data_IF_327309685009
#
_entry.id   IF_327309685009
#
_cell.length_a   1.000
_cell.length_b   1.000
_cell.length_c   1.000
_cell.angle_alpha   90.00
_cell.angle_beta   90.00
_cell.angle_gamma   90.00
#
_symmetry.space_group_name_H-M   'P 1'
#
loop_
_entity.id
_entity.type
_entity.pdbx_description
1 polymer ?
#
# COMPACT_ATOMS: atom_id res chain seq x y z
N UNK A 1 11.49 -2.46 3.80
CA UNK A 1 12.26 -1.30 4.19
C UNK A 1 11.87 -0.26 3.54
N UNK A 2 11.17 0.71 4.20
CA UNK A 2 10.63 1.94 3.77
C UNK A 2 11.68 3.21 4.49
N UNK A 3 11.97 3.52 3.08
CA UNK A 3 12.78 4.76 3.06
C UNK A 3 12.13 6.17 2.76
N UNK A 4 12.22 7.12 3.69
CA UNK A 4 11.39 8.48 3.29
C UNK A 4 12.52 9.36 3.54
N UNK A 5 12.80 10.53 2.45
CA UNK A 5 13.76 11.17 2.15
C UNK A 5 13.38 12.29 2.05
N UNK A 6 13.61 13.71 2.52
CA UNK A 6 12.96 15.06 3.03
C UNK A 6 14.04 15.85 2.01
N UNK A 7 13.64 16.35 0.42
CA UNK A 7 14.72 17.20 -0.23
C UNK A 7 13.86 18.30 0.57
N UNK A 8 12.83 19.03 0.39
CA UNK A 8 12.60 20.25 1.03
C UNK A 8 11.65 20.29 2.20
N UNK A 9 12.92 21.27 3.29
CA UNK A 9 12.43 21.40 4.17
C UNK A 9 11.00 22.11 4.88
N UNK A 10 10.37 23.09 3.51
CA UNK A 10 9.18 22.93 4.04
C UNK A 10 8.08 22.28 4.35
N UNK A 11 8.24 20.85 4.23
CA UNK A 11 8.06 19.42 4.71
C UNK A 11 7.74 19.47 6.12
N UNK A 12 9.41 19.18 6.51
CA UNK A 12 9.97 19.74 8.13
C UNK A 12 8.94 20.24 9.05
N UNK A 13 8.78 21.70 8.04
CA UNK A 13 8.65 22.97 8.79
C UNK A 13 6.74 23.25 8.55
N UNK A 14 6.23 22.59 7.75
CA UNK A 14 4.70 22.43 8.29
C UNK A 14 4.02 20.98 9.12
N UNK A 15 5.13 20.29 8.71
CA UNK A 15 4.53 18.62 8.93
C UNK A 15 5.97 18.39 10.32
N UNK A 16 6.58 18.31 11.14
CA UNK A 16 7.64 17.93 11.45
C UNK A 16 7.81 16.75 11.81
N UNK A 17 6.22 15.87 11.87
CA UNK A 17 5.88 14.18 11.53
C UNK A 17 6.27 13.80 9.76
N UNK A 18 5.89 14.62 9.06
CA UNK A 18 5.72 14.01 7.46
C UNK A 18 6.39 12.91 7.49
N UNK A 19 8.02 12.36 7.49
CA UNK A 19 8.42 11.03 7.30
C UNK A 19 7.45 10.13 8.44
N UNK A 20 7.45 10.02 9.21
CA UNK A 20 6.29 9.33 9.95
C UNK A 20 5.10 9.03 9.79
N UNK A 21 4.50 10.04 9.32
CA UNK A 21 3.42 9.65 8.79
C UNK A 21 3.01 9.05 7.57
N UNK A 22 4.04 9.51 6.36
CA UNK A 22 4.44 8.60 5.52
C UNK A 22 4.71 6.94 5.43
N UNK A 23 5.72 6.85 6.93
CA UNK A 23 6.00 5.69 6.74
C UNK A 23 4.98 4.83 7.02
N UNK A 24 4.44 5.27 8.29
CA UNK A 24 3.00 4.90 8.71
C UNK A 24 1.61 4.24 7.84
N UNK A 25 1.69 5.33 6.86
CA UNK A 25 0.85 5.00 6.13
C UNK A 25 1.08 4.00 4.71
N UNK A 26 2.18 4.06 4.27
CA UNK A 26 2.67 2.59 3.71
C UNK A 26 2.66 1.87 4.21
N UNK A 27 3.36 1.54 5.63
CA UNK A 27 3.10 0.56 6.28
C UNK A 27 1.99 -0.40 6.48
N UNK A 28 0.63 0.95 7.04
CA UNK A 28 -0.84 0.11 6.75
C UNK A 28 -0.94 -0.19 5.13
N UNK A 29 -0.64 0.38 4.52
CA UNK A 29 -1.01 -0.14 3.12
C UNK A 29 -0.45 -1.35 2.65
N UNK A 30 0.66 -1.92 2.57
CA UNK A 30 1.19 -3.35 2.56
C UNK A 30 0.82 -4.16 3.05
N UNK A 31 0.90 -4.25 4.87
CA UNK A 31 0.06 -4.88 5.60
C UNK A 31 -1.69 -4.91 5.32
N UNK A 32 -2.46 -4.53 4.70
CA UNK A 32 -3.65 -4.80 3.89
C UNK A 32 -3.65 -5.10 2.74
N UNK A 33 -2.69 -5.20 1.91
CA UNK A 33 -2.78 -5.72 0.52
C UNK A 33 -1.88 -7.13 0.80
N UNK A 34 -0.73 -6.90 1.09
CA UNK A 34 -0.31 -8.19 1.69
C UNK A 34 -0.66 -8.50 3.02
N UNK A 35 -1.30 -9.39 3.04
CA UNK A 35 -1.74 -10.63 4.31
C UNK A 35 -0.54 -11.39 4.87
N UNK A 36 0.31 -11.12 5.61
CA UNK A 36 0.91 -11.81 6.40
C UNK A 36 0.23 -13.43 6.44
N UNK A 37 1.18 -14.49 5.65
CA UNK A 37 0.07 -15.28 5.65
C UNK A 37 -0.25 -15.78 6.82
N UNK A 38 -1.14 -17.59 7.04
CA UNK A 38 -2.45 -17.33 7.53
C UNK A 38 -2.67 -16.67 9.01
N UNK A 39 -3.90 -15.94 8.93
CA UNK A 39 -4.48 -15.31 9.86
C UNK A 39 -4.97 -16.98 10.51
N UNK A 40 -4.46 -17.17 11.44
CA UNK A 40 -5.00 -18.49 13.05
C UNK A 40 -5.90 -17.51 13.10
N UNK A 41 -7.30 -18.47 12.34
CA UNK A 41 -8.86 -18.21 13.19
C UNK A 41 -8.43 -19.46 14.43
N UNK A 42 -7.80 -19.04 15.15
CA UNK A 42 -8.31 -19.72 16.44
C UNK A 42 -9.53 -19.04 17.10
N UNK A 43 -10.52 -18.39 16.72
CA UNK A 43 -11.14 -18.22 17.50
C UNK A 43 -12.42 -19.13 18.21
N UNK A 44 -12.00 -19.79 19.81
CA UNK A 44 -12.87 -20.87 19.81
C UNK A 44 -14.53 -20.35 19.72
N UNK A 45 -15.34 -21.28 19.72
CA UNK A 45 -16.66 -22.01 20.80
C UNK A 45 -17.76 -22.33 19.71
N UNK A 46 -18.24 -23.44 19.57
CA UNK A 46 -19.57 -23.97 19.50
C UNK A 46 -19.71 -25.30 19.44
N UNK A 47 -20.35 -25.93 20.06
CA UNK A 47 -20.41 -27.35 21.01
C UNK A 47 -21.47 -27.86 20.09
N UNK A 48 -21.56 -29.18 19.63
CA UNK A 48 -22.33 -29.91 19.10
C UNK A 48 -21.89 -31.74 19.08
N UNK A 49 -22.43 -32.30 20.02
CA UNK A 49 -22.19 -33.63 19.93
C UNK A 49 -22.44 -34.84 18.88
N UNK A 50 -21.77 -35.96 18.70
CA UNK A 50 -22.50 -37.45 18.32
C UNK A 50 -21.54 -37.53 17.16
N UNK A 51 -20.99 -38.81 17.43
CA UNK A 51 -21.16 -40.04 17.66
C UNK A 51 -20.24 -41.62 16.83
N UNK A 52 -19.66 -42.32 17.78
CA UNK A 52 -19.45 -43.36 17.83
C UNK A 52 -19.28 -44.28 16.07
N UNK A 53 -17.86 -44.56 15.83
CA UNK A 53 -17.27 -46.07 15.26
C UNK A 53 -16.01 -46.27 15.61
N UNK A 54 -15.59 -47.83 15.50
CA UNK A 54 -14.13 -48.20 15.68
C UNK A 54 -13.67 -48.99 14.13
N UNK A 55 -13.15 -48.44 13.70
CA UNK A 55 -12.32 -50.08 12.94
C UNK A 55 -11.80 -49.63 11.30
N UNK A 56 -10.47 -49.55 11.80
CA UNK A 56 -9.82 -50.00 10.32
C UNK A 56 -8.53 -49.81 10.51
N UNK A 57 -7.56 -50.68 11.06
CA UNK A 57 -5.75 -50.29 10.78
C UNK A 57 -5.83 -50.46 8.95
N UNK A 58 -4.09 -51.07 8.63
CA UNK A 58 -3.49 -50.14 8.41
C UNK A 58 -3.36 -50.42 6.80
N UNK A 59 -3.15 -49.61 5.60
CA UNK A 59 -2.83 -50.19 4.28
C UNK A 59 -1.32 -49.19 3.51
N UNK A 60 -0.23 -49.52 4.08
CA UNK A 60 1.01 -48.58 3.31
C UNK A 60 0.81 -49.28 1.87
N UNK A 61 0.75 -47.97 0.88
CA UNK A 61 0.99 -48.39 -0.37
C UNK A 61 1.94 -46.65 -0.48
N UNK A 62 2.91 -46.81 -0.76
CA UNK A 62 4.12 -46.41 -1.31
C UNK A 62 4.17 -45.96 -2.55
N UNK A 63 3.32 -45.82 -3.08
CA UNK A 63 2.62 -44.74 -4.39
C UNK A 63 3.52 -43.28 -4.80
N UNK A 64 5.39 -43.62 -5.46
CA UNK A 64 5.47 -42.48 -5.50
C UNK A 64 5.30 -41.48 -6.64
N UNK A 65 4.26 -40.48 -6.87
CA UNK A 65 4.15 -39.31 -7.54
C UNK A 65 5.34 -38.83 -7.84
N UNK A 66 5.68 -38.38 -9.45
CA UNK A 66 6.72 -37.51 -10.06
C UNK A 66 7.13 -36.56 -9.55
N UNK A 67 8.32 -35.64 -9.27
CA UNK A 67 8.79 -34.61 -9.23
C UNK A 67 7.71 -33.67 -10.29
N UNK A 68 7.05 -32.72 -9.38
CA UNK A 68 6.82 -31.63 -10.47
C UNK A 68 7.78 -30.28 -10.27
N UNK A 69 8.24 -29.05 -11.67
CA UNK A 69 9.32 -28.67 -11.19
C UNK A 69 8.57 -27.61 -10.22
N UNK A 70 9.95 -27.25 -9.75
CA UNK A 70 10.05 -25.55 -9.26
C UNK A 70 9.65 -25.98 -7.14
N UNK A 71 9.98 -26.26 -6.77
CA UNK A 71 10.30 -26.24 -5.19
C UNK A 71 10.87 -24.57 -4.88
N UNK A 72 9.75 -23.97 -4.76
CA UNK A 72 10.29 -22.65 -4.41
C UNK A 72 10.54 -23.08 -2.94
N UNK A 73 11.87 -22.62 -2.72
CA UNK A 73 12.52 -22.59 -1.13
C UNK A 73 11.43 -21.52 -0.34
N UNK A 74 11.03 -22.64 0.64
CA UNK A 74 10.37 -21.79 1.54
C UNK A 74 11.54 -21.57 2.67
N UNK A 75 12.14 -20.16 2.21
CA UNK A 75 12.59 -19.30 3.05
C UNK A 75 12.13 -18.31 3.56
N UNK A 76 12.03 -18.77 4.73
CA UNK A 76 11.59 -18.16 5.94
C UNK A 76 12.04 -16.76 6.25
N UNK A 77 11.99 -16.02 5.44
CA UNK A 77 12.63 -14.47 5.19
C UNK A 77 11.46 -13.33 4.72
N UNK A 78 11.02 -12.82 5.81
CA UNK A 78 10.01 -12.31 5.84
C UNK A 78 10.06 -11.15 4.53
N UNK A 79 8.86 -10.94 3.65
CA UNK A 79 8.69 -10.19 2.57
C UNK A 79 9.59 -8.99 2.65
N UNK A 80 10.75 -8.98 1.98
CA UNK A 80 11.44 -7.76 2.28
C UNK A 80 10.97 -6.29 1.02
N UNK A 81 9.96 -5.96 1.25
CA UNK A 81 9.45 -5.24 -0.05
C UNK A 81 9.99 -3.82 0.25
N UNK A 82 10.80 -3.32 -0.78
CA UNK A 82 11.40 -1.85 -0.62
C UNK A 82 10.82 -0.95 -1.15
N UNK A 83 10.56 0.23 -0.39
CA UNK A 83 9.83 1.33 -1.18
C UNK A 83 10.38 2.72 -0.31
N UNK A 84 10.92 3.87 -1.72
CA UNK A 84 11.24 5.10 -1.63
C UNK A 84 10.02 5.83 -1.42
N UNK A 85 10.15 6.85 -0.74
CA UNK A 85 9.10 8.11 -0.70
C UNK A 85 9.68 9.49 -0.82
N UNK A 86 10.02 10.23 -1.81
CA UNK A 86 10.69 11.33 -1.66
C UNK A 86 9.41 12.49 -1.55
N UNK A 87 9.77 13.46 -0.44
CA UNK A 87 9.15 14.47 -0.33
C UNK A 87 10.47 15.89 -0.87
N UNK A 88 9.90 16.28 -2.14
CA UNK A 88 10.51 17.37 -2.60
C UNK A 88 9.53 18.81 -2.65
N UNK A 89 9.86 19.52 -3.72
CA UNK A 89 9.22 20.72 -4.26
C UNK A 89 8.64 20.60 -5.63
N UNK A 90 7.71 21.31 -5.97
CA UNK A 90 6.74 21.25 -7.27
C UNK A 90 7.81 21.61 -8.38
N UNK A 91 8.98 22.14 -8.43
CA UNK A 91 10.16 22.01 -9.64
C UNK A 91 10.69 20.95 -9.86
N UNK A 92 11.08 19.93 -8.64
CA UNK A 92 11.73 18.64 -9.00
C UNK A 92 10.68 17.83 -9.09
N UNK A 93 9.51 17.60 -9.10
CA UNK A 93 8.60 17.02 -9.25
C UNK A 93 7.98 17.20 -10.98
N UNK A 94 7.87 18.66 -11.20
CA UNK A 94 7.92 18.78 -12.61
C UNK A 94 8.74 18.35 -13.42
N UNK A 95 10.32 18.45 -12.78
CA UNK A 95 11.67 18.00 -13.55
C UNK A 95 11.28 16.29 -13.69
N UNK A 96 11.08 15.79 -12.62
CA UNK A 96 10.99 14.25 -12.97
C UNK A 96 9.96 13.75 -13.80
N UNK A 97 8.47 14.88 -13.94
CA UNK A 97 7.13 14.25 -14.99
C UNK A 97 7.65 14.72 -16.42
N UNK A 98 8.48 15.89 -16.46
CA UNK A 98 9.22 16.20 -17.95
C UNK A 98 9.89 14.77 -18.18
N UNK A 99 11.08 14.29 -17.47
CA UNK A 99 11.55 13.36 -17.75
C UNK A 99 11.06 12.16 -18.25
N UNK A 100 10.09 11.59 -17.11
CA UNK A 100 9.42 10.22 -17.25
C UNK A 100 8.66 10.33 -17.98
N UNK A 101 7.66 11.27 -17.69
CA UNK A 101 6.39 11.19 -18.64
C UNK A 101 6.28 12.15 -19.66
N UNK A 102 7.07 13.13 -19.91
CA UNK A 102 7.43 14.15 -20.68
C UNK A 102 6.46 15.42 -20.80
N UNK A 103 5.46 15.47 -19.43
CA UNK A 103 4.20 16.18 -18.97
C UNK A 103 5.19 17.28 -18.25
N UNK A 104 5.25 18.72 -18.63
CA UNK A 104 6.16 19.89 -18.01
C UNK A 104 4.98 20.29 -17.32
N UNK A 105 4.33 19.83 -16.01
CA UNK A 105 3.48 20.10 -15.67
C UNK A 105 4.04 19.58 -14.03
N UNK A 106 3.74 20.55 -12.84
CA UNK A 106 4.11 20.26 -11.38
C UNK A 106 2.61 19.06 -11.16
N UNK A 107 2.84 17.78 -10.51
CA UNK A 107 1.60 16.95 -10.21
C UNK A 107 1.92 16.36 -8.69
N UNK A 108 0.59 16.23 -7.96
CA UNK A 108 0.80 16.30 -6.57
C UNK A 108 1.93 14.90 -5.90
N UNK A 109 1.33 13.93 -6.77
CA UNK A 109 2.37 12.73 -6.89
C UNK A 109 2.60 11.79 -7.95
N UNK A 110 3.97 11.60 -7.92
CA UNK A 110 4.46 10.62 -9.21
C UNK A 110 5.11 9.63 -8.41
N UNK A 111 4.47 7.98 -8.82
CA UNK A 111 4.33 6.76 -8.82
C UNK A 111 5.52 6.14 -9.69
N UNK A 112 6.25 5.36 -9.41
CA UNK A 112 8.00 5.01 -10.42
C UNK A 112 7.45 3.15 -9.86
N UNK A 113 7.01 2.31 -10.27
CA UNK A 113 6.69 1.03 -10.63
C UNK A 113 8.30 0.22 -11.25
N UNK A 114 9.05 -0.11 -10.12
CA UNK A 114 10.41 -0.96 -10.37
C UNK A 114 9.84 -2.28 -11.36
N UNK A 115 9.01 -3.03 -11.11
CA UNK A 115 8.40 -4.43 -11.63
C UNK A 115 8.86 -5.47 -10.64
N UNK A 116 8.99 -6.32 -10.98
CA UNK A 116 9.23 -7.93 -10.07
C UNK A 116 10.85 -7.76 -10.44
N UNK A 117 11.56 -7.31 -9.56
CA UNK A 117 13.08 -7.58 -9.55
C UNK A 117 13.30 -8.38 -7.94
N UNK A 118 14.44 -9.18 -8.46
CA UNK A 118 15.04 -9.59 -7.09
C UNK A 118 15.38 -9.32 -6.08
N UNK A 119 15.78 -8.04 -5.61
CA UNK A 119 15.50 -7.12 -4.34
C UNK A 119 14.02 -6.76 -3.75
N UNK A 120 12.75 -7.32 -4.17
CA UNK A 120 11.82 -6.85 -3.50
C UNK A 120 11.20 -5.53 -3.23
N UNK A 121 12.06 -4.93 -4.33
CA UNK A 121 11.61 -3.27 -4.61
C UNK A 121 9.98 -2.49 -5.17
N UNK A 122 9.61 -2.62 -4.62
CA UNK A 122 7.90 -2.21 -5.19
C UNK A 122 8.03 -0.49 -5.90
N UNK A 123 9.05 0.21 -5.87
CA UNK A 123 9.35 1.59 -6.75
C UNK A 123 9.66 2.73 -5.72
N UNK A 124 9.61 3.99 -6.26
CA UNK A 124 9.34 5.27 -5.72
C UNK A 124 7.85 6.08 -5.91
N UNK A 125 8.30 6.88 -5.00
CA UNK A 125 7.46 7.74 -4.89
C UNK A 125 7.47 9.40 -5.00
N UNK A 126 7.36 10.00 -5.31
CA UNK A 126 8.10 11.31 -5.38
C UNK A 126 6.40 12.31 -4.95
N UNK A 127 6.64 13.31 -3.96
CA UNK A 127 5.23 13.82 -3.61
C UNK A 127 5.89 15.42 -3.47
N UNK A 128 5.26 16.61 -4.51
CA UNK A 128 5.62 18.09 -4.54
C UNK A 128 4.94 18.89 -3.48
N UNK A 129 5.81 19.54 -2.13
CA UNK A 129 5.04 20.32 -1.17
C UNK A 129 3.85 21.02 -1.47
N UNK A 130 4.48 21.82 -2.88
CA UNK A 130 3.40 23.15 -3.16
C UNK A 130 2.42 22.79 -3.51
N UNK A 131 2.67 21.76 -4.38
CA UNK A 131 0.83 21.30 -4.72
C UNK A 131 -0.22 20.28 -3.66
N UNK A 132 0.30 19.55 -3.18
CA UNK A 132 -0.44 18.97 -1.94
C UNK A 132 -0.89 19.86 -1.00
N UNK A 133 0.32 21.22 -0.70
CA UNK A 133 -0.24 22.02 0.54
C UNK A 133 -1.43 23.15 0.10
N UNK A 134 -1.41 22.98 -1.38
CA UNK A 134 -2.32 24.06 -2.15
C UNK A 134 -3.88 23.15 -2.52
N UNK A 135 -3.97 22.21 -2.63
CA UNK A 135 -4.84 20.75 -2.78
C UNK A 135 -5.21 21.14 -1.46
N UNK A 136 -4.75 20.51 -0.16
CA UNK A 136 -4.99 20.18 0.83
C UNK A 136 -6.02 21.58 1.61
N UNK A 137 -5.39 22.66 1.26
CA UNK A 137 -5.58 23.97 1.52
C UNK A 137 -7.77 24.47 0.68
N UNK A 138 -7.51 23.68 -0.10
CA UNK A 138 -8.70 24.11 -1.13
C UNK A 138 -9.63 23.08 -0.81
N UNK A 139 -9.20 22.07 -0.58
CA UNK A 139 -9.99 20.65 -0.37
C UNK A 139 -10.87 21.12 1.46
N UNK A 140 -9.80 21.82 2.02
CA UNK A 140 -10.38 22.05 3.64
C UNK A 140 -9.70 21.10 4.35
N UNK A 141 -8.72 20.11 3.83
CA UNK A 141 -8.29 18.99 4.12
C UNK A 141 -6.85 19.37 5.42
N UNK A 142 -6.37 18.85 6.43
CA UNK A 142 -4.97 18.87 6.72
C UNK A 142 -3.79 18.38 6.11
N UNK A 143 -2.88 18.91 5.48
CA UNK A 143 -1.79 18.55 4.87
C UNK A 143 -1.37 16.97 5.49
N UNK A 144 -1.47 16.73 6.58
CA UNK A 144 -1.36 15.22 7.13
C UNK A 144 -2.24 14.56 6.73
N UNK A 145 -3.51 14.67 6.26
CA UNK A 145 -4.32 13.27 5.98
C UNK A 145 -4.39 13.67 4.71
N UNK A 146 -3.66 14.66 3.85
CA UNK A 146 -3.74 14.51 2.40
C UNK A 146 -2.24 13.92 1.91
N UNK A 147 -0.82 14.04 2.89
CA UNK A 147 -0.16 13.14 2.55
C UNK A 147 -0.58 11.64 2.77
N UNK A 148 -0.91 11.34 3.87
CA UNK A 148 -1.14 10.30 3.93
C UNK A 148 -2.06 9.16 3.04
N UNK A 149 -3.05 10.19 2.54
CA UNK A 149 -3.88 9.39 1.25
C UNK A 149 -3.17 9.53 0.23
N UNK A 150 -2.33 10.26 -0.92
CA UNK A 150 -1.27 10.52 -1.69
C UNK A 150 -0.40 9.31 -1.39
N UNK A 151 0.29 9.07 -0.17
CA UNK A 151 1.12 7.80 0.20
C UNK A 151 0.33 6.84 -0.33
N UNK A 152 -0.65 6.26 0.16
CA UNK A 152 -1.78 4.89 0.32
C UNK A 152 -2.18 4.86 -1.37
N UNK A 153 -2.58 6.04 -1.76
CA UNK A 153 -2.59 5.68 -3.01
C UNK A 153 -1.64 5.34 -4.34
N UNK A 154 -0.42 6.25 -4.09
CA UNK A 154 0.85 6.46 -4.97
C UNK A 154 1.61 4.08 -4.73
N UNK A 155 1.17 4.09 -3.22
CA UNK A 155 1.50 2.51 -2.62
C UNK A 155 0.54 1.59 -3.60
N UNK A 156 -0.74 1.99 -4.15
CA UNK A 156 -1.53 0.93 -4.16
C UNK A 156 -1.56 0.58 -6.02
N UNK A 157 -0.93 1.86 -6.53
CA UNK A 157 -0.39 2.21 -7.89
C UNK A 157 0.44 1.26 -8.07
N UNK A 158 1.79 1.66 -7.01
CA UNK A 158 3.09 0.94 -7.53
C UNK A 158 2.22 -1.14 -6.72
N UNK A 159 1.12 -1.09 -6.49
CA UNK A 159 1.20 -2.70 -6.02
C UNK A 159 -0.11 -3.07 -7.78
N UNK A 160 -0.17 -2.32 -8.46
CA UNK A 160 -0.54 -2.84 -9.72
C UNK A 160 -2.25 -2.42 -9.62
N UNK A 161 -2.42 -1.88 -8.84
CA UNK A 161 -4.00 -1.41 -8.54
C UNK A 161 -3.94 -0.05 -9.48
N UNK A 162 -4.72 0.01 -9.92
CA UNK A 162 -5.42 1.60 -11.07
C UNK A 162 -6.90 2.09 -11.05
N UNK A 163 -7.03 3.15 -11.13
CA UNK A 163 -8.49 3.85 -11.08
C UNK A 163 -9.04 4.00 -12.65
N UNK A 164 -8.54 3.54 -13.57
CA UNK A 164 -8.83 4.10 -14.91
C UNK A 164 -10.19 2.99 -15.29
N UNK A 165 -10.43 1.95 -14.70
CA UNK A 165 -11.59 1.48 -14.61
C UNK A 165 -12.98 1.79 -13.45
N UNK A 166 -14.39 1.73 -13.52
CA UNK A 166 -14.56 2.37 -12.30
C UNK A 166 -14.99 1.00 -11.68
N UNK A 167 -14.47 -0.34 -12.05
CA UNK A 167 -14.96 -1.30 -11.06
C UNK A 167 -13.41 -1.57 -10.57
N UNK A 168 -12.40 -1.15 -10.73
CA UNK A 168 -10.98 -1.45 -10.33
C UNK A 168 -11.01 -0.20 -9.54
N UNK A 169 -11.58 1.02 -9.35
CA UNK A 169 -11.39 2.43 -8.77
C UNK A 169 -11.99 2.28 -7.54
N UNK A 170 -13.37 1.81 -7.88
CA UNK A 170 -14.13 0.92 -6.39
C UNK A 170 -13.59 0.16 -5.16
N UNK A 171 -12.65 -0.65 -5.99
CA UNK A 171 -11.70 -1.95 -5.31
C UNK A 171 -10.89 -1.12 -4.58
N UNK A 172 -10.12 -0.33 -5.28
CA UNK A 172 -9.22 0.86 -4.46
C UNK A 172 -9.44 1.88 -3.87
N UNK A 173 -10.59 2.33 -4.05
CA UNK A 173 -11.43 3.81 -2.89
C UNK A 173 -11.53 2.63 -1.97
N UNK A 174 -12.33 1.50 -1.68
CA UNK A 174 -12.35 0.63 -0.87
C UNK A 174 -11.30 0.31 0.32
N UNK A 175 -10.14 0.00 -0.44
CA UNK A 175 -9.20 -0.21 0.21
C UNK A 175 -8.29 0.56 0.64
N UNK A 176 -8.12 2.07 0.25
CA UNK A 176 -7.67 3.43 0.55
C UNK A 176 -8.74 3.66 1.77
N UNK A 177 -10.05 3.32 2.14
CA UNK A 177 -10.66 3.96 3.19
C UNK A 177 -10.50 3.06 4.24
N UNK A 178 -10.20 1.67 4.11
CA UNK A 178 -9.81 0.92 5.25
C UNK A 178 -8.65 0.91 5.40
N UNK A 179 -7.30 1.56 4.69
CA UNK A 179 -6.18 1.65 5.22
C UNK A 179 -6.19 2.87 6.31
N UNK A 180 -7.38 3.72 5.42
CA UNK A 180 -6.97 5.54 5.86
C UNK A 180 -8.58 5.26 7.84
N UNK A 181 -8.93 4.61 7.45
CA UNK A 181 -9.76 3.96 8.99
C UNK A 181 -8.85 3.59 9.89
N UNK A 182 -7.84 2.77 9.75
CA UNK A 182 -6.80 1.93 10.42
C UNK A 182 -5.97 3.05 10.91
N UNK A 183 -5.68 4.17 10.10
CA UNK A 183 -5.25 5.29 10.59
C UNK A 183 -5.56 6.09 11.58
N UNK A 184 -7.01 6.10 11.83
CA UNK A 184 -7.94 7.42 12.30
C UNK A 184 -8.06 8.28 11.33
N UNK A 185 -7.80 8.26 10.28
CA UNK A 185 -8.00 9.54 9.27
C UNK A 185 -9.60 9.71 8.65
N UNK A 186 -10.00 10.40 8.49
CA UNK A 186 -11.31 11.00 7.76
C UNK A 186 -11.38 10.79 6.34
N UNK A 187 -12.25 10.18 6.22
CA UNK A 187 -12.47 9.57 4.73
C UNK A 187 -12.58 10.40 4.20
N UNK A 188 -11.24 10.40 3.04
CA UNK A 188 -11.08 11.63 1.91
C UNK A 188 -12.22 12.04 0.76
N UNK A 189 -13.04 10.76 0.59
CA UNK A 189 -13.94 11.02 -0.51
C UNK A 189 -15.44 11.18 0.39
N UNK A 190 -16.07 11.55 1.48
CA UNK A 190 -16.55 12.00 2.27
C UNK A 190 -17.50 13.26 1.81
N UNK A 191 -16.11 14.46 1.44
CA UNK A 191 -16.68 15.51 1.24
C UNK A 191 -17.08 15.93 -0.48
N UNK A 192 -16.91 14.93 -1.21
CA UNK A 192 -16.62 14.59 -2.62
C UNK A 192 -18.79 14.04 -2.84
N UNK A 193 -18.63 13.34 -1.94
CA UNK A 193 -20.16 12.29 -1.53
C UNK A 193 -21.56 12.72 -1.12
N UNK A 194 -21.23 14.47 -0.16
CA UNK A 194 -21.94 14.67 0.38
C UNK A 194 -23.10 15.92 -0.47
N UNK A 195 -22.41 16.01 -2.08
CA UNK A 195 -22.81 16.83 -2.97
C UNK A 195 -23.95 16.35 -3.59
N UNK A 196 -25.24 15.07 -3.16
CA UNK A 196 -25.73 15.01 -4.29
C UNK A 196 -26.66 14.51 -3.23
#
# INVERSE_FOLDING_TARGET
MIEVEIDEPAWTKALPDATALAEQAAVAALSCVIPDGPQDRSGTQGTGRAALGPGASPSLSSGRPPAGPGGYGRDDDGISASLVILLTDDAAVQDLNVRFRGQDKPTNVLSFPTGPNPEDHLGDLALAFGVCAAEAKAQGKTLADHLRHLTIHGVLHLLGYDHEIDSEAEAMEALERRILDGLGVADPYAAERDVN
#
